data_IF_231456475471
#
_entry.id   IF_231456475471
#
_cell.length_a   1.000
_cell.length_b   1.000
_cell.length_c   1.000
_cell.angle_alpha   90.00
_cell.angle_beta   90.00
_cell.angle_gamma   90.00
#
_symmetry.space_group_name_H-M   'P 1'
#
loop_
_entity.id
_entity.type
_entity.pdbx_description
1 polymer ?
#
# COMPACT_ATOMS: atom_id res chain seq x y z
N UNK A 1 0.72 -13.72 -2.86
CA UNK A 1 1.81 -13.89 -3.86
C UNK A 1 2.21 -14.43 -4.49
N UNK A 2 2.26 -14.89 -5.61
CA UNK A 2 2.61 -16.29 -6.57
C UNK A 2 3.99 -16.18 -7.25
N UNK A 3 4.76 -17.21 -7.36
CA UNK A 3 5.65 -16.67 -8.24
C UNK A 3 6.12 -18.38 -8.55
N UNK A 4 6.59 -18.35 -10.07
CA UNK A 4 7.32 -19.88 -10.69
C UNK A 4 9.17 -19.59 -10.98
N UNK A 5 8.99 -21.11 -10.93
CA UNK A 5 11.15 -21.20 -11.43
C UNK A 5 10.52 -21.83 -12.84
N UNK A 6 10.97 -20.92 -13.49
CA UNK A 6 10.88 -21.25 -15.32
C UNK A 6 11.04 -22.51 -15.68
N UNK A 7 12.63 -23.53 -14.94
CA UNK A 7 13.13 -24.74 -15.59
C UNK A 7 13.05 -25.90 -14.18
N UNK A 8 12.59 -25.55 -13.03
CA UNK A 8 12.00 -26.60 -11.94
C UNK A 8 10.75 -27.25 -11.78
N UNK A 9 10.11 -26.35 -12.11
CA UNK A 9 8.26 -26.52 -11.75
C UNK A 9 7.68 -26.24 -10.96
N UNK A 10 8.89 -25.87 -9.91
CA UNK A 10 8.53 -24.89 -8.75
C UNK A 10 7.53 -23.70 -8.33
N UNK A 11 6.48 -24.17 -7.75
CA UNK A 11 5.42 -23.09 -7.74
C UNK A 11 5.71 -22.42 -6.31
N UNK A 12 6.08 -21.33 -5.93
CA UNK A 12 6.39 -20.52 -5.27
C UNK A 12 4.76 -19.56 -4.69
N UNK A 13 4.39 -19.33 -3.08
CA UNK A 13 3.25 -19.01 -2.81
C UNK A 13 3.51 -18.26 -1.37
N UNK A 14 3.10 -17.26 -1.23
CA UNK A 14 3.29 -16.70 0.17
C UNK A 14 2.04 -16.12 0.25
N UNK A 15 1.58 -15.99 1.77
CA UNK A 15 0.54 -15.51 2.58
C UNK A 15 0.32 -14.68 3.25
N UNK A 16 1.97 -14.16 3.25
CA UNK A 16 1.91 -12.89 4.49
C UNK A 16 3.14 -11.85 3.38
N UNK A 17 2.46 -11.44 2.58
CA UNK A 17 3.29 -10.49 1.73
C UNK A 17 4.86 -10.71 0.97
N UNK A 18 5.16 -11.93 0.71
CA UNK A 18 6.45 -11.67 0.71
C UNK A 18 7.38 -12.56 2.25
N UNK A 19 7.04 -12.36 3.29
CA UNK A 19 7.34 -13.14 4.52
C UNK A 19 8.10 -14.56 4.64
N UNK A 20 6.73 -14.66 3.99
CA UNK A 20 7.44 -16.53 4.26
C UNK A 20 6.72 -17.42 2.57
N UNK A 21 7.75 -18.46 2.33
CA UNK A 21 7.41 -18.68 0.72
C UNK A 21 7.48 -20.16 1.21
N UNK A 22 6.39 -20.84 0.61
CA UNK A 22 6.06 -21.98 0.72
C UNK A 22 6.43 -22.74 -0.77
N UNK A 23 7.11 -23.50 -0.85
CA UNK A 23 7.17 -23.91 -2.64
C UNK A 23 6.74 -25.36 -2.45
N UNK A 24 6.12 -25.76 -4.10
CA UNK A 24 5.80 -26.80 -4.08
C UNK A 24 6.60 -27.50 -5.36
N UNK A 25 6.88 -28.47 -5.75
CA UNK A 25 7.48 -28.83 -6.69
C UNK A 25 6.42 -29.88 -7.77
N UNK A 26 6.18 -29.11 -8.86
CA UNK A 26 5.75 -29.43 -9.75
C UNK A 26 5.95 -30.45 -10.93
N UNK A 27 5.27 -31.76 -11.60
CA UNK A 27 5.79 -32.49 -12.93
C UNK A 27 5.82 -31.35 -13.97
N UNK A 28 5.69 -30.09 -13.70
CA UNK A 28 5.32 -29.96 -14.63
C UNK A 28 6.88 -28.74 -15.27
N UNK A 29 7.49 -28.29 -15.60
CA UNK A 29 8.62 -27.24 -15.78
C UNK A 29 8.57 -26.44 -17.06
N UNK A 30 7.25 -25.91 -17.61
CA UNK A 30 7.14 -24.91 -18.83
C UNK A 30 5.29 -24.53 -18.50
N UNK A 31 5.38 -23.66 -17.24
CA UNK A 31 4.41 -22.69 -17.37
C UNK A 31 4.18 -21.52 -18.26
N UNK A 32 3.40 -21.61 -18.90
CA UNK A 32 3.16 -20.84 -20.27
C UNK A 32 2.21 -19.36 -19.50
N UNK A 33 1.20 -19.82 -18.83
CA UNK A 33 0.78 -18.77 -17.91
C UNK A 33 0.38 -19.31 -16.87
N UNK A 34 0.15 -18.50 -15.68
CA UNK A 34 -0.34 -18.90 -14.60
C UNK A 34 -1.16 -17.64 -14.13
N UNK A 35 -2.86 -17.41 -13.77
CA UNK A 35 -3.44 -16.88 -12.92
C UNK A 35 -4.08 -17.34 -12.43
N UNK A 36 -3.86 -16.38 -10.80
CA UNK A 36 -4.22 -16.40 -9.47
C UNK A 36 -5.73 -15.78 -9.97
N UNK A 37 -7.07 -16.80 -9.17
CA UNK A 37 -8.47 -16.52 -9.23
C UNK A 37 -8.50 -16.20 -7.63
N UNK A 38 -8.77 -15.35 -7.11
CA UNK A 38 -9.02 -14.94 -5.46
C UNK A 38 -10.54 -14.81 -5.41
N UNK A 39 -11.05 -15.72 -5.08
CA UNK A 39 -12.64 -15.80 -4.54
C UNK A 39 -12.97 -15.33 -3.08
N UNK A 40 -13.81 -15.31 -2.67
CA UNK A 40 -14.29 -14.60 -1.23
C UNK A 40 -14.13 -16.33 -0.17
N UNK A 41 -13.79 -17.66 -0.59
CA UNK A 41 -13.26 -18.71 0.42
C UNK A 41 -12.25 -19.36 0.11
N UNK A 42 -11.68 -19.03 -1.48
CA UNK A 42 -10.99 -19.87 -1.83
C UNK A 42 -9.71 -19.49 -2.78
N UNK A 43 -8.59 -19.37 -2.45
CA UNK A 43 -7.67 -19.36 -3.19
C UNK A 43 -7.01 -20.08 -4.55
N UNK A 44 -7.68 -19.80 -5.43
CA UNK A 44 -7.26 -21.21 -6.69
C UNK A 44 -6.53 -20.64 -7.51
N UNK A 45 -6.07 -21.44 -8.26
CA UNK A 45 -4.23 -21.14 -9.26
C UNK A 45 -4.65 -21.63 -10.17
N UNK A 46 -5.03 -21.31 -11.61
CA UNK A 46 -5.05 -21.70 -13.11
C UNK A 46 -3.06 -21.57 -13.22
N UNK A 47 -2.81 -22.62 -14.12
CA UNK A 47 -1.77 -22.54 -15.24
C UNK A 47 -1.92 -23.69 -15.99
N UNK A 48 -1.51 -23.34 -17.21
CA UNK A 48 -1.18 -23.80 -18.67
C UNK A 48 0.43 -23.91 -18.51
N UNK A 49 0.60 -25.35 -18.75
CA UNK A 49 1.74 -25.72 -19.09
C UNK A 49 2.02 -26.65 -20.61
N UNK A 50 2.83 -26.25 -21.20
CA UNK A 50 3.40 -26.82 -22.85
C UNK A 50 4.42 -27.74 -22.94
N UNK A 51 4.16 -29.45 -22.84
CA UNK A 51 5.11 -29.67 -22.98
C UNK A 51 5.35 -29.76 -24.86
N UNK A 52 6.56 -29.15 -24.72
CA UNK A 52 6.86 -29.23 -26.19
C UNK A 52 7.32 -30.60 -26.83
N UNK A 53 7.89 -31.38 -26.17
CA UNK A 53 8.50 -32.82 -26.60
C UNK A 53 7.05 -33.89 -26.72
N UNK A 54 6.26 -33.25 -26.38
CA UNK A 54 4.99 -33.89 -26.49
C UNK A 54 3.88 -33.70 -27.21
N UNK A 55 4.38 -32.07 -27.68
CA UNK A 55 3.72 -31.08 -28.09
C UNK A 55 2.00 -31.07 -27.57
N UNK A 56 2.24 -31.44 -26.81
CA UNK A 56 0.22 -31.09 -25.54
C UNK A 56 0.20 -30.00 -24.73
N UNK A 57 -0.71 -29.36 -24.52
CA UNK A 57 -1.14 -27.92 -23.36
C UNK A 57 -1.70 -28.90 -22.68
N UNK A 58 -1.32 -28.55 -20.95
CA UNK A 58 -2.26 -29.30 -19.71
C UNK A 58 -2.77 -27.95 -18.96
N UNK A 59 -3.66 -28.15 -18.64
CA UNK A 59 -4.42 -27.21 -17.45
C UNK A 59 -4.10 -27.83 -15.89
N UNK A 60 -3.42 -27.00 -14.97
CA UNK A 60 -3.13 -27.72 -13.83
C UNK A 60 -4.39 -26.49 -12.91
N UNK A 61 -4.85 -27.35 -12.28
CA UNK A 61 -5.90 -26.29 -11.17
C UNK A 61 -5.41 -26.30 -9.93
N UNK A 62 -5.06 -25.79 -9.12
CA UNK A 62 -4.39 -25.94 -7.57
C UNK A 62 -5.20 -25.27 -6.86
N UNK A 63 -5.85 -26.16 -5.86
CA UNK A 63 -6.86 -25.40 -4.93
C UNK A 63 -6.11 -25.45 -3.57
N UNK A 64 -5.96 -24.36 -3.06
CA UNK A 64 -5.12 -23.88 -1.82
C UNK A 64 -5.91 -24.05 -0.76
N UNK A 65 -7.02 -24.24 -0.34
CA UNK A 65 -8.86 -23.69 0.57
C UNK A 65 -7.70 -24.86 1.53
N UNK A 66 -7.14 -25.86 1.58
CA UNK A 66 -6.23 -27.12 2.85
C UNK A 66 -4.92 -26.29 3.04
N UNK A 67 -4.50 -24.85 2.73
CA UNK A 67 -3.43 -24.94 3.49
C UNK A 67 -2.88 -23.90 4.27
N UNK A 68 -4.57 -23.21 4.33
CA UNK A 68 -4.74 -22.08 5.73
C UNK A 68 -5.11 -23.37 6.74
N UNK A 69 -6.09 -24.42 6.40
CA UNK A 69 -6.30 -25.33 7.41
C UNK A 69 -4.94 -26.94 8.17
N UNK A 70 -3.98 -25.87 8.36
CA UNK A 70 -2.84 -26.27 9.33
C UNK A 70 -3.87 -26.39 10.69
N UNK A 71 -3.29 -27.85 11.18
CA UNK A 71 -4.21 -28.52 12.28
C UNK A 71 -4.87 -28.79 12.82
N UNK A 72 -5.68 -29.95 11.67
CA UNK A 72 -6.90 -30.55 12.19
C UNK A 72 -8.32 -30.16 12.79
N UNK A 73 -8.34 -28.59 12.21
CA UNK A 73 -9.54 -27.98 12.42
C UNK A 73 -10.12 -27.29 11.20
N UNK A 74 -11.13 -28.35 10.98
CA UNK A 74 -11.73 -28.08 9.50
C UNK A 74 -12.52 -26.98 8.94
N UNK A 75 -11.91 -26.03 9.29
CA UNK A 75 -13.16 -25.05 8.96
C UNK A 75 -11.70 -23.39 8.85
N UNK A 76 -11.77 -23.19 7.65
CA UNK A 76 -11.64 -21.97 6.72
C UNK A 76 -11.93 -20.72 7.69
N UNK A 77 -11.27 -20.55 9.08
CA UNK A 77 -11.27 -19.29 10.01
C UNK A 77 -11.62 -17.91 9.52
N UNK A 78 -12.46 -17.34 9.50
CA UNK A 78 -12.78 -15.76 9.16
C UNK A 78 -11.94 -15.39 10.26
N UNK A 79 -10.92 -13.83 9.16
CA UNK A 79 -10.81 -13.15 10.01
C UNK A 79 -11.74 -12.37 11.28
N UNK A 80 -11.18 -12.25 12.72
CA UNK A 80 -11.58 -11.58 13.44
C UNK A 80 -11.10 -10.31 14.13
N UNK A 81 -11.74 -9.10 14.48
CA UNK A 81 -11.17 -8.04 14.45
C UNK A 81 -9.61 -8.13 14.98
N UNK A 82 -9.23 -8.88 15.73
CA UNK A 82 -7.69 -9.14 16.36
C UNK A 82 -6.86 -9.80 15.42
N UNK A 83 -7.38 -10.30 14.47
CA UNK A 83 -6.89 -10.58 12.83
C UNK A 83 -6.45 -9.19 12.52
N UNK A 84 -6.40 -8.09 12.62
CA UNK A 84 -6.35 -6.94 11.97
C UNK A 84 -5.50 -5.87 12.83
N UNK A 85 -4.87 -4.74 12.19
CA UNK A 85 -4.13 -3.91 12.50
C UNK A 85 -3.82 -2.78 11.93
N UNK A 86 -4.16 -1.61 12.35
CA UNK A 86 -4.36 -0.40 12.25
C UNK A 86 -3.21 0.04 11.13
N UNK A 87 -3.47 0.12 9.64
CA UNK A 87 -1.93 0.15 8.91
C UNK A 87 -2.22 1.62 7.80
N UNK A 88 -1.55 2.64 8.29
CA UNK A 88 -0.92 3.98 7.60
C UNK A 88 -0.23 3.99 6.44
N UNK A 89 -0.89 4.76 5.43
CA UNK A 89 0.09 4.94 3.94
C UNK A 89 1.54 5.39 4.32
N UNK A 90 2.84 4.79 4.26
CA UNK A 90 3.82 5.08 4.32
C UNK A 90 3.80 6.34 3.50
N UNK A 91 4.74 7.17 4.38
CA UNK A 91 4.95 8.96 4.45
C UNK A 91 6.02 8.83 4.05
N UNK A 92 6.97 10.14 3.51
CA UNK A 92 8.24 10.41 4.84
C UNK A 92 7.88 10.77 5.88
N UNK A 93 7.07 11.96 6.12
CA UNK A 93 7.33 12.55 7.17
C UNK A 93 5.47 12.43 8.17
N UNK A 94 5.28 11.30 8.47
CA UNK A 94 4.59 11.66 9.45
C UNK A 94 2.81 10.65 9.06
N UNK A 95 2.10 10.73 9.21
CA UNK A 95 0.97 9.70 9.00
C UNK A 95 -0.53 10.71 8.28
N UNK A 96 -0.16 12.28 8.51
CA UNK A 96 -1.43 13.60 8.60
C UNK A 96 -0.56 14.28 7.30
N UNK A 97 -1.79 13.69 5.79
CA UNK A 97 -1.80 14.57 4.90
C UNK A 97 -2.80 15.27 4.38
N UNK A 98 -2.47 16.31 3.99
CA UNK A 98 -3.70 17.29 4.10
C UNK A 98 -4.72 17.02 4.96
N UNK A 99 -4.43 17.96 5.83
CA UNK A 99 -4.53 17.47 7.26
C UNK A 99 -5.72 16.37 7.48
N UNK A 100 -5.57 15.29 6.89
CA UNK A 100 -6.28 14.24 7.21
C UNK A 100 -5.15 12.90 7.61
N UNK A 101 -5.58 12.40 8.56
CA UNK A 101 -4.61 11.13 8.65
C UNK A 101 -5.44 10.09 8.16
N UNK A 102 -4.89 9.36 7.33
CA UNK A 102 -5.84 7.90 7.23
C UNK A 102 -5.51 6.64 7.29
N UNK A 103 -5.90 5.87 8.08
CA UNK A 103 -5.56 4.64 8.59
C UNK A 103 -6.30 3.51 7.75
N UNK A 104 -6.08 2.15 7.41
CA UNK A 104 -6.68 1.02 7.09
C UNK A 104 -6.52 0.20 8.14
N UNK A 105 -7.47 -0.27 8.22
CA UNK A 105 -7.69 -1.99 8.78
C UNK A 105 -6.71 -3.14 7.87
N UNK A 106 -5.80 -3.05 7.83
CA UNK A 106 -5.42 -4.23 7.33
C UNK A 106 -4.86 -5.63 8.43
N UNK A 107 -5.21 -6.94 7.27
CA UNK A 107 -5.06 -8.11 8.18
C UNK A 107 -3.45 -8.42 8.67
N UNK A 108 -3.14 -8.71 9.70
CA UNK A 108 -1.89 -9.25 10.21
C UNK A 108 -0.79 -10.14 9.35
N UNK A 109 -0.11 -9.69 8.82
CA UNK A 109 1.18 -10.79 8.15
C UNK A 109 0.48 -12.26 9.00
N UNK A 110 0.64 -12.39 10.21
CA UNK A 110 0.94 -13.65 10.95
C UNK A 110 -0.48 -14.33 10.87
N UNK A 111 -1.79 -13.92 10.78
CA UNK A 111 -3.16 -14.17 10.55
C UNK A 111 -3.43 -15.11 9.25
N UNK A 112 -3.83 -16.49 9.63
CA UNK A 112 -3.82 -17.11 9.20
C UNK A 112 -5.41 -17.80 8.72
N UNK A 113 -5.84 -16.72 8.26
CA UNK A 113 -7.41 -16.07 7.94
C UNK A 113 -7.83 -15.79 6.44
N UNK A 114 -9.15 -16.11 6.66
CA UNK A 114 -9.73 -15.58 5.46
C UNK A 114 -10.32 -14.16 5.67
N UNK A 115 -9.87 -12.69 4.28
CA UNK A 115 -10.73 -11.34 5.22
C UNK A 115 -11.96 -11.30 4.10
N UNK A 116 -12.81 -11.95 4.34
CA UNK A 116 -13.86 -11.79 3.41
C UNK A 116 -14.88 -10.05 3.13
N UNK A 117 -14.10 -9.15 3.46
CA UNK A 117 -14.61 -7.86 3.17
C UNK A 117 -14.31 -7.92 1.92
N UNK A 118 -15.73 -7.00 1.47
CA UNK A 118 -16.15 -6.44 -0.05
C UNK A 118 -15.64 -4.75 0.06
N UNK A 119 -15.44 -4.22 0.83
CA UNK A 119 -15.36 -2.97 0.79
C UNK A 119 -14.21 -3.11 2.25
N UNK A 120 -13.37 -2.34 2.42
CA UNK A 120 -12.33 -1.63 3.56
C UNK A 120 -12.47 0.12 3.79
N UNK A 121 -13.49 0.16 4.74
CA UNK A 121 -13.95 2.04 4.90
C UNK A 121 -12.77 2.34 5.88
N UNK A 122 -12.06 3.04 5.09
CA UNK A 122 -10.32 4.00 6.19
C UNK A 122 -11.38 4.37 7.12
N UNK A 123 -10.45 4.48 7.99
CA UNK A 123 -10.50 5.66 9.67
C UNK A 123 -9.81 7.05 9.13
N UNK A 124 -10.38 7.88 8.74
CA UNK A 124 -10.30 9.22 8.99
C UNK A 124 -10.14 10.08 10.19
N UNK A 125 -8.53 10.73 10.31
CA UNK A 125 -9.09 11.85 11.49
C UNK A 125 -8.19 12.80 11.07
N UNK A 126 -9.15 14.09 11.54
CA UNK A 126 -8.22 15.49 11.15
C UNK A 126 -7.08 15.44 11.70
N UNK A 127 -5.99 16.38 11.14
CA UNK A 127 -4.66 16.68 11.86
C UNK A 127 -3.74 17.57 11.59
N UNK A 128 -2.74 18.22 12.52
CA UNK A 128 -2.29 19.72 11.36
C UNK A 128 -1.84 19.22 10.31
N UNK A 129 -2.06 20.48 9.72
CA UNK A 129 -1.44 20.09 8.11
C UNK A 129 0.57 19.80 8.23
N UNK A 130 0.48 18.99 7.29
CA UNK A 130 2.10 18.64 7.43
C UNK A 130 2.87 19.91 5.92
N UNK A 131 3.76 19.83 6.13
CA UNK A 131 4.79 20.54 5.02
C UNK A 131 4.64 19.87 3.50
N UNK A 132 4.21 18.50 3.83
CA UNK A 132 4.30 17.59 2.52
C UNK A 132 2.85 17.49 2.14
N UNK A 133 1.89 18.71 2.41
CA UNK A 133 0.29 18.95 2.17
C UNK A 133 0.40 19.86 0.67
N UNK A 134 1.22 20.89 0.35
CA UNK A 134 1.21 21.97 0.03
C UNK A 134 2.09 21.38 -1.15
N UNK A 135 1.69 21.90 -2.55
CA UNK A 135 1.41 21.22 -3.82
C UNK A 135 3.17 21.88 -3.98
N UNK A 136 3.72 22.89 -3.62
CA UNK A 136 5.21 23.19 -3.77
C UNK A 136 6.00 22.74 -3.01
N UNK A 137 6.20 21.74 -2.15
CA UNK A 137 7.28 20.42 -1.32
C UNK A 137 7.87 19.81 -2.23
N UNK A 138 7.02 19.37 -3.68
CA UNK A 138 8.00 18.09 -4.08
C UNK A 138 8.11 18.90 -5.49
N UNK A 139 8.28 20.21 -5.40
CA UNK A 139 8.59 20.89 -6.34
C UNK A 139 9.83 22.27 -6.30
N UNK A 140 11.04 21.45 -6.22
CA UNK A 140 12.41 22.02 -5.47
C UNK A 140 12.26 23.37 -6.38
N UNK A 141 11.89 23.35 -7.58
CA UNK A 141 12.41 24.51 -8.20
C UNK A 141 11.16 24.92 -8.38
N UNK A 142 10.11 25.24 -7.81
CA UNK A 142 8.57 25.87 -7.71
C UNK A 142 8.25 26.52 -6.19
N UNK A 143 9.13 26.27 -5.50
CA UNK A 143 9.00 27.32 -4.10
C UNK A 143 9.00 28.59 -4.94
N UNK A 144 8.22 29.70 -4.04
CA UNK A 144 7.83 30.42 -5.01
C UNK A 144 8.80 31.37 -5.11
N UNK A 145 9.14 32.28 -6.18
CA UNK A 145 10.47 32.80 -6.96
C UNK A 145 10.87 33.46 -5.90
N UNK A 146 10.63 33.69 -4.32
CA UNK A 146 11.29 34.39 -3.26
C UNK A 146 11.77 33.66 -2.33
N UNK A 147 11.65 32.18 -1.98
CA UNK A 147 11.55 31.54 -1.24
C UNK A 147 12.67 30.32 -1.78
N UNK A 148 13.51 29.90 -0.47
CA UNK A 148 14.24 28.77 -0.16
C UNK A 148 14.16 27.48 0.42
N UNK A 149 14.53 26.38 0.87
CA UNK A 149 14.33 25.32 1.31
C UNK A 149 15.47 25.37 2.49
N UNK A 150 15.36 25.46 3.47
CA UNK A 150 16.51 25.39 4.42
C UNK A 150 15.74 24.74 6.10
N UNK A 151 16.58 23.81 6.64
CA UNK A 151 15.89 23.24 7.76
C UNK A 151 14.71 22.98 7.91
N UNK A 152 14.14 22.43 7.00
CA UNK A 152 12.65 21.80 6.73
C UNK A 152 11.55 22.94 6.87
N UNK A 153 12.05 24.20 6.84
CA UNK A 153 11.12 25.48 6.26
C UNK A 153 11.57 25.46 4.71
N UNK A 154 10.51 26.52 4.37
CA UNK A 154 11.03 27.17 3.21
C UNK A 154 11.09 28.56 3.62
N UNK A 155 12.41 29.39 3.71
CA UNK A 155 12.85 30.48 4.44
C UNK A 155 12.81 31.63 3.02
N UNK A 156 12.14 32.87 3.23
CA UNK A 156 12.53 33.81 2.42
C UNK A 156 14.05 34.18 2.08
N UNK A 157 14.31 34.08 1.02
CA UNK A 157 15.48 34.63 0.22
C UNK A 157 15.92 35.86 0.59
N UNK A 158 16.82 36.22 1.53
CA UNK A 158 17.07 37.43 2.05
C UNK A 158 17.58 38.55 0.84
N UNK A 159 17.89 37.94 -0.66
CA UNK A 159 18.90 38.24 -1.43
C UNK A 159 17.14 39.35 -2.38
N UNK A 160 16.03 38.68 -2.38
CA UNK A 160 14.91 38.97 -3.02
C UNK A 160 14.39 40.20 -2.93
N UNK A 161 13.91 40.95 -3.75
CA UNK A 161 13.15 42.33 -3.41
C UNK A 161 11.46 42.34 -2.87
N UNK A 162 11.60 41.32 -2.78
CA UNK A 162 9.86 40.77 -2.51
C UNK A 162 9.48 40.92 -0.99
N UNK A 163 8.70 41.96 -1.12
CA UNK A 163 7.89 42.39 0.62
C UNK A 163 6.62 41.88 0.47
N UNK A 164 6.41 40.57 1.41
CA UNK A 164 5.47 39.72 1.70
C UNK A 164 4.11 41.04 2.12
N UNK A 165 3.41 40.79 1.02
CA UNK A 165 2.22 41.36 1.17
C UNK A 165 1.66 41.08 2.65
N UNK A 166 1.03 42.50 2.84
CA UNK A 166 0.34 42.61 4.26
C UNK A 166 -0.66 41.75 4.45
N UNK A 167 -0.23 40.19 4.85
CA UNK A 167 -2.10 39.44 4.58
C UNK A 167 -2.72 39.67 5.09
N UNK A 168 -4.39 40.33 4.95
CA UNK A 168 -5.18 40.49 5.34
C UNK A 168 -5.88 39.41 5.60
N UNK A 169 -6.33 38.62 6.75
CA UNK A 169 -7.59 37.91 6.26
C UNK A 169 -8.75 38.30 6.22
N UNK A 170 -9.44 37.58 5.30
CA UNK A 170 -11.04 37.94 4.81
C UNK A 170 -11.71 38.28 6.40
N UNK A 171 -12.57 38.96 6.47
CA UNK A 171 -13.36 38.83 7.30
C UNK A 171 -12.84 39.30 8.67
N UNK A 172 -11.49 40.21 8.68
CA UNK A 172 -10.72 40.18 9.64
C UNK A 172 -9.95 39.55 10.70
N UNK A 173 -9.58 38.32 10.83
CA UNK A 173 -8.98 37.67 11.26
C UNK A 173 -7.63 37.63 11.51
N UNK A 174 -7.04 37.48 12.69
CA UNK A 174 -5.45 38.30 13.10
C UNK A 174 -4.66 36.91 12.28
N UNK A 175 -3.69 37.19 11.53
CA UNK A 175 -2.94 36.11 10.76
C UNK A 175 -2.33 35.60 11.68
N UNK A 176 -1.93 34.19 11.75
CA UNK A 176 -0.97 33.25 12.53
C UNK A 176 0.22 33.78 12.57
N UNK A 177 0.99 34.72 12.52
CA UNK A 177 2.29 35.07 12.90
C UNK A 177 3.48 33.91 12.27
N UNK A 178 3.13 33.01 13.56
CA UNK A 178 3.72 32.03 13.47
C UNK A 178 4.35 30.97 12.31
N UNK A 179 3.05 30.89 11.42
CA UNK A 179 3.23 30.47 10.12
C UNK A 179 3.01 31.00 8.93
N UNK A 180 4.26 32.06 9.06
CA UNK A 180 4.76 32.63 7.74
C UNK A 180 4.59 32.49 6.00
N UNK A 181 3.26 32.37 5.78
CA UNK A 181 2.78 31.76 4.35
C UNK A 181 1.96 30.98 4.22
N UNK A 182 1.09 30.13 5.50
CA UNK A 182 0.24 29.11 4.64
C UNK A 182 -0.83 29.62 4.64
N UNK A 183 -1.58 29.39 3.86
CA UNK A 183 -2.84 29.75 3.52
C UNK A 183 -3.77 28.19 4.45
N UNK A 184 -4.21 28.22 4.96
CA UNK A 184 -5.76 27.00 5.44
C UNK A 184 -6.10 27.49 4.57
N UNK A 185 -6.94 27.09 3.72
CA UNK A 185 -8.25 26.48 2.77
C UNK A 185 -8.95 25.85 3.86
#
# INVERSE_FOLDING_TARGET
>A
MLGTERKSGKVWLSYDEGGVWHKKRLRATNFVAMRIRESSQNLEIAGINYNKHKNKYSLFLFNFSRVISSLYLMTDMMCQSDDYENFHVPRFNGNCFQGMEVSYSKKKLSALCFDNRTTVIPTVKSCPCSLEDFQWYNIIELSEPNYYYKDNLCVLDPFSNFTEPIKLCEEGGTPLQHLEGYELY
#
